data_IF_966428027241
#
_entry.id   IF_966428027241
#
_cell.length_a   1.000
_cell.length_b   1.000
_cell.length_c   1.000
_cell.angle_alpha   90.00
_cell.angle_beta   90.00
_cell.angle_gamma   90.00
#
_symmetry.space_group_name_H-M   'P 1'
#
loop_
_entity.id
_entity.type
_entity.pdbx_description
1 polymer ?
#
# COMPACT_ATOMS: atom_id res chain seq x y z
N UNK A 1 -0.50 -18.12 -6.43
CA UNK A 1 0.74 -16.83 -6.70
C UNK A 1 0.08 -15.77 -7.57
N UNK A 2 -0.23 -14.73 -7.01
CA UNK A 2 -0.24 -13.41 -7.82
C UNK A 2 -0.94 -12.69 -6.95
N UNK A 3 -1.86 -11.74 -7.60
CA UNK A 3 -1.84 -10.25 -6.84
C UNK A 3 -3.26 -10.47 -5.25
N UNK A 4 -3.70 -11.51 -5.10
CA UNK A 4 -4.63 -11.86 -4.33
C UNK A 4 -4.31 -12.00 -2.85
N UNK A 5 -2.96 -13.03 -3.14
CA UNK A 5 -2.35 -13.24 -1.89
C UNK A 5 -1.37 -12.21 -1.65
N UNK A 6 -0.96 -11.39 -1.86
CA UNK A 6 0.03 -10.39 -2.10
C UNK A 6 -1.12 -9.42 -0.64
N UNK A 7 -2.03 -9.15 -1.34
CA UNK A 7 -3.04 -8.38 -0.43
C UNK A 7 -3.56 -8.51 0.54
N UNK A 8 -3.66 -9.62 0.69
CA UNK A 8 -4.06 -10.27 2.08
C UNK A 8 -2.69 -10.65 2.91
N UNK A 9 -1.48 -10.34 2.73
CA UNK A 9 -0.26 -10.49 3.52
C UNK A 9 -0.06 -8.70 3.39
N UNK A 10 -0.05 -8.22 2.88
CA UNK A 10 -0.35 -6.62 3.00
C UNK A 10 -1.16 -5.93 3.85
N UNK A 11 -2.77 -6.47 3.76
CA UNK A 11 -3.72 -5.83 4.81
C UNK A 11 -3.27 -6.44 6.20
N UNK A 12 -2.80 -7.89 6.35
CA UNK A 12 -2.72 -8.02 7.64
C UNK A 12 -1.55 -7.29 8.39
N UNK A 13 -0.54 -7.19 7.41
CA UNK A 13 1.11 -6.23 8.11
C UNK A 13 0.87 -5.15 8.18
N UNK A 14 -0.18 -4.40 7.43
CA UNK A 14 -0.63 -2.73 7.42
C UNK A 14 -1.75 -2.54 8.85
N UNK A 15 -2.00 -3.83 9.42
CA UNK A 15 -3.39 -4.08 10.52
C UNK A 15 -2.39 -3.27 11.62
N UNK A 16 -1.36 -4.30 11.73
CA UNK A 16 -0.39 -3.92 12.89
C UNK A 16 -0.29 -2.18 13.57
N UNK A 17 0.53 -1.62 12.63
CA UNK A 17 1.09 0.07 12.95
C UNK A 17 -0.27 0.85 13.05
N UNK A 18 -1.45 0.64 12.52
CA UNK A 18 -2.61 0.92 12.89
C UNK A 18 -3.43 1.13 13.84
N UNK A 19 -3.17 -0.36 14.45
CA UNK A 19 -4.05 -1.17 16.12
C UNK A 19 -3.01 -0.18 16.72
N UNK A 20 -1.78 -0.49 16.87
CA UNK A 20 -0.73 -0.42 17.92
C UNK A 20 -0.55 1.85 17.96
N UNK A 21 -1.07 2.14 16.92
CA UNK A 21 -1.24 3.65 16.64
C UNK A 21 -2.48 4.12 17.22
N UNK A 22 -3.23 3.32 17.33
CA UNK A 22 -5.15 3.55 17.70
C UNK A 22 -4.95 3.21 19.03
N UNK A 23 -4.25 2.41 19.24
CA UNK A 23 -4.41 1.98 20.99
C UNK A 23 -3.25 3.01 21.78
N UNK A 24 -1.92 3.28 21.14
CA UNK A 24 -1.14 3.92 21.93
C UNK A 24 -2.33 5.65 22.03
N UNK A 25 -2.98 6.55 20.72
CA UNK A 25 -3.73 7.36 20.78
C UNK A 25 -4.82 7.42 22.00
N UNK A 26 -5.29 6.29 22.29
CA UNK A 26 -6.58 6.40 22.81
C UNK A 26 -6.26 6.16 24.43
N UNK A 27 -5.34 6.02 25.08
CA UNK A 27 -4.25 5.70 25.83
C UNK A 27 -3.44 7.05 26.51
N UNK A 28 -2.84 7.78 25.63
CA UNK A 28 -1.99 8.63 25.83
C UNK A 28 -3.21 10.41 26.17
N UNK A 29 -4.64 9.97 26.06
CA UNK A 29 -5.63 11.00 26.40
C UNK A 29 -5.86 11.22 27.79
N UNK A 30 -5.31 12.43 27.84
CA UNK A 30 -5.16 12.98 29.76
C UNK A 30 -6.57 12.87 30.26
N UNK A 31 -6.49 12.29 31.53
CA UNK A 31 -7.45 11.78 32.60
C UNK A 31 -8.31 12.91 33.02
N UNK A 32 -7.36 14.00 33.04
CA UNK A 32 -8.06 15.40 33.56
C UNK A 32 -9.14 15.73 32.37
N UNK A 33 -8.90 15.80 31.00
CA UNK A 33 -10.18 15.57 30.23
C UNK A 33 -11.56 14.73 30.20
N UNK A 34 -11.04 13.26 30.63
CA UNK A 34 -12.07 12.78 30.55
C UNK A 34 -12.80 12.65 31.92
N UNK A 35 -11.97 13.21 33.15
CA UNK A 35 -13.17 13.47 34.57
C UNK A 35 -13.59 15.05 34.39
N UNK A 36 -13.53 16.09 33.74
CA UNK A 36 -14.16 17.00 33.19
C UNK A 36 -15.18 17.17 32.43
N UNK A 37 -14.94 15.69 31.26
CA UNK A 37 -16.42 15.22 30.73
C UNK A 37 -16.67 14.63 31.00
N UNK A 38 -17.02 13.74 32.12
CA UNK A 38 -18.15 12.97 33.00
C UNK A 38 -18.37 13.91 34.41
N UNK A 39 -17.92 14.93 34.62
CA UNK A 39 -18.02 16.02 35.48
C UNK A 39 -19.28 16.85 34.72
N UNK A 40 -19.42 16.92 33.48
CA UNK A 40 -20.31 17.93 32.61
C UNK A 40 -21.41 16.84 32.61
N UNK A 41 -21.85 15.53 32.59
CA UNK A 41 -22.81 15.20 32.31
C UNK A 41 -22.64 14.01 31.38
N UNK A 42 -21.39 13.93 30.54
CA UNK A 42 -21.51 12.79 29.49
C UNK A 42 -21.57 11.58 29.69
N UNK A 43 -22.64 11.02 28.96
CA UNK A 43 -22.73 9.59 28.89
C UNK A 43 -21.66 8.89 27.83
N UNK A 44 -21.04 7.23 28.38
CA UNK A 44 -19.94 6.92 28.60
C UNK A 44 -19.77 6.42 26.63
N UNK A 45 -20.69 6.83 26.21
CA UNK A 45 -20.79 6.23 24.44
C UNK A 45 -20.34 7.62 23.72
N UNK A 46 -21.00 8.70 24.33
CA UNK A 46 -20.28 10.40 24.14
C UNK A 46 -19.11 10.45 24.89
N UNK A 47 -18.49 9.99 25.46
CA UNK A 47 -17.23 10.39 26.05
C UNK A 47 -15.94 9.82 24.82
N UNK A 48 -16.54 8.53 24.99
CA UNK A 48 -15.59 7.88 23.86
C UNK A 48 -15.08 8.44 22.38
N UNK A 49 -17.15 8.78 21.45
CA UNK A 49 -17.01 8.74 20.32
C UNK A 49 -16.64 10.55 20.28
N UNK A 50 -16.74 11.59 20.99
CA UNK A 50 -16.90 13.32 21.16
C UNK A 50 -15.43 13.23 21.75
N UNK A 51 -15.69 12.85 22.93
CA UNK A 51 -13.99 13.10 23.64
C UNK A 51 -13.12 11.98 23.52
N UNK A 52 -12.57 10.96 23.63
CA UNK A 52 -11.72 10.18 23.47
C UNK A 52 -11.13 10.36 22.19
N UNK A 53 -11.91 9.38 21.17
CA UNK A 53 -11.98 9.23 19.74
C UNK A 53 -11.63 10.27 19.42
N UNK A 54 -12.12 11.30 19.36
CA UNK A 54 -11.60 12.92 18.73
C UNK A 54 -10.64 13.20 19.14
N UNK A 55 -9.86 13.55 20.10
CA UNK A 55 -8.77 13.62 20.78
C UNK A 55 -7.56 12.62 20.10
N UNK A 56 -7.73 11.56 20.27
CA UNK A 56 -7.13 10.53 19.26
C UNK A 56 -6.60 10.68 17.69
N UNK A 57 -7.36 11.08 16.59
CA UNK A 57 -7.55 11.27 15.63
C UNK A 57 -6.30 11.65 14.95
N UNK A 58 -5.65 12.60 15.67
CA UNK A 58 -4.51 12.92 14.73
C UNK A 58 -3.45 12.12 14.95
N UNK A 59 -3.43 11.47 16.62
CA UNK A 59 -2.14 10.44 16.38
C UNK A 59 -2.65 9.35 15.84
N UNK A 60 -3.73 8.70 15.33
CA UNK A 60 -4.33 7.83 14.76
C UNK A 60 -3.68 7.90 12.93
N UNK A 61 -3.78 8.91 12.80
CA UNK A 61 -3.42 9.31 11.35
C UNK A 61 -1.87 9.38 11.19
N UNK A 62 -0.77 9.42 12.26
CA UNK A 62 0.20 9.44 12.49
C UNK A 62 0.63 8.06 11.87
N UNK A 63 -0.30 6.83 12.90
CA UNK A 63 -0.03 5.59 12.44
C UNK A 63 -0.45 5.28 10.82
N UNK A 64 -1.31 5.44 10.39
CA UNK A 64 -1.61 5.41 9.05
C UNK A 64 -0.66 5.63 8.51
N UNK A 65 -0.19 6.86 8.06
CA UNK A 65 0.67 7.33 7.80
C UNK A 65 2.06 6.34 8.00
N UNK A 66 2.88 5.67 8.80
CA UNK A 66 3.88 4.49 9.30
C UNK A 66 3.34 3.81 8.28
N UNK A 67 2.22 2.85 8.17
CA UNK A 67 1.58 2.03 7.72
C UNK A 67 1.72 2.28 5.73
N UNK A 68 1.17 3.00 5.58
CA UNK A 68 1.42 3.27 4.20
C UNK A 68 2.76 3.29 3.76
N UNK A 69 3.76 4.33 4.25
CA UNK A 69 5.13 4.00 4.25
C UNK A 69 5.70 2.11 4.33
N UNK A 70 5.05 1.78 5.24
CA UNK A 70 5.28 0.26 5.38
C UNK A 70 4.95 -0.35 4.18
N UNK A 71 3.71 -0.33 3.86
CA UNK A 71 3.17 -1.15 2.62
C UNK A 71 3.47 -1.05 1.44
N UNK A 72 4.19 0.13 0.81
CA UNK A 72 4.56 0.59 -0.29
C UNK A 72 6.04 0.27 -0.51
N UNK A 73 7.10 -0.26 0.82
CA UNK A 73 8.30 -1.11 0.80
C UNK A 73 8.07 -2.41 0.53
N UNK A 74 6.60 -2.83 1.63
CA UNK A 74 6.64 -3.95 1.35
C UNK A 74 5.25 -4.69 0.00
N UNK A 75 4.92 -4.04 -0.72
CA UNK A 75 4.34 -4.56 -1.83
C UNK A 75 5.23 -4.35 -3.26
N UNK A 76 7.01 -3.81 -2.75
CA UNK A 76 8.31 -4.30 -3.49
C UNK A 76 8.27 -5.43 -3.47
N UNK A 77 8.14 -6.22 -2.31
CA UNK A 77 8.68 -7.71 -2.58
C UNK A 77 7.32 -8.68 -2.11
N UNK A 78 6.07 -8.14 -2.73
CA UNK A 78 5.14 -8.64 -3.35
C UNK A 78 5.30 -8.91 -4.43
N UNK A 79 6.51 -8.66 -5.62
CA UNK A 79 7.00 -8.94 -6.94
C UNK A 79 7.38 -10.31 -6.79
N UNK A 80 8.06 -10.95 -5.39
CA UNK A 80 8.41 -12.43 -5.75
C UNK A 80 7.39 -13.22 -5.94
N UNK A 81 6.16 -12.88 -5.18
CA UNK A 81 5.08 -13.88 -5.17
C UNK A 81 4.14 -13.16 -6.34
N UNK A 82 4.53 -13.22 -7.37
CA UNK A 82 3.81 -12.57 -9.26
C UNK A 82 2.86 -11.41 -8.72
N UNK A 83 2.81 -10.80 -7.87
CA UNK A 83 2.13 -9.70 -8.08
C UNK A 83 2.30 -9.00 -9.12
N UNK A 84 3.22 -8.65 -9.52
CA UNK A 84 4.20 -7.98 -10.70
C UNK A 84 4.29 -6.87 -9.45
N UNK A 85 4.27 -5.21 -10.23
CA UNK A 85 4.55 -4.51 -10.19
C UNK A 85 6.25 -3.62 -9.79
N UNK A 86 6.39 -2.74 -9.45
CA UNK A 86 7.45 -1.55 -9.21
C UNK A 86 8.32 -2.47 -9.06
N UNK A 87 8.80 -3.52 -7.59
CA UNK A 87 9.32 -4.08 -7.28
C UNK A 87 10.21 -5.30 -8.01
N UNK A 88 9.23 -5.70 -9.37
CA UNK A 88 10.29 -6.27 -10.46
C UNK A 88 11.52 -5.96 -10.80
N UNK A 89 12.01 -4.37 -10.76
CA UNK A 89 13.21 -3.89 -11.37
C UNK A 89 13.89 -3.83 -10.41
N UNK A 90 13.99 -4.06 -9.00
CA UNK A 90 14.54 -4.05 -7.50
C UNK A 90 15.43 -5.63 -7.64
N UNK A 91 14.43 -6.48 -8.34
CA UNK A 91 14.32 -7.90 -8.06
C UNK A 91 15.65 -8.23 -9.07
N UNK A 92 15.35 -7.76 -10.62
CA UNK A 92 15.57 -8.39 -11.65
C UNK A 92 17.38 -7.28 -11.57
N UNK A 93 17.42 -6.48 -10.73
CA UNK A 93 18.98 -5.53 -10.50
C UNK A 93 19.67 -6.49 -9.59
N UNK A 94 19.20 -6.94 -8.65
CA UNK A 94 19.63 -8.43 -7.89
C UNK A 94 19.96 -9.24 -8.40
N UNK A 95 19.33 -9.86 -9.50
CA UNK A 95 19.94 -11.70 -9.81
C UNK A 95 20.88 -10.89 -11.33
N UNK A 96 20.52 -9.96 -11.99
CA UNK A 96 21.80 -9.63 -12.95
C UNK A 96 23.14 -8.79 -12.21
N UNK A 97 23.27 -8.37 -10.75
CA UNK A 97 24.51 -7.81 -10.48
C UNK A 97 24.19 -6.55 -10.91
N UNK A 98 23.44 -5.81 -11.29
CA UNK A 98 23.29 -4.96 -12.42
C UNK A 98 22.84 -3.59 -11.56
N UNK A 99 23.95 -2.89 -10.34
CA UNK A 99 23.85 -1.90 -10.06
C UNK A 99 22.65 -0.86 -9.95
N UNK A 100 23.06 -0.88 -11.01
CA UNK A 100 22.25 1.04 -11.84
C UNK A 100 20.69 0.35 -12.02
N UNK A 101 20.33 -0.73 -12.43
CA UNK A 101 18.75 -1.06 -12.39
C UNK A 101 18.23 -1.40 -10.89
N UNK A 102 19.55 -1.94 -10.15
CA UNK A 102 18.63 -1.65 -8.65
C UNK A 102 18.59 -0.61 -7.85
N UNK A 103 18.97 -0.07 -8.28
CA UNK A 103 19.72 1.62 -7.60
C UNK A 103 17.97 2.57 -8.47
N UNK A 104 17.79 2.48 -9.55
CA UNK A 104 16.84 3.09 -10.47
C UNK A 104 15.61 2.44 -9.91
N UNK A 105 15.49 1.35 -9.37
CA UNK A 105 14.18 0.70 -9.35
C UNK A 105 14.09 1.00 -7.58
N UNK A 106 15.00 1.16 -7.08
CA UNK A 106 14.51 1.34 -5.30
C UNK A 106 13.91 2.79 -5.02
N UNK A 107 14.92 4.09 -6.62
CA UNK A 107 14.48 5.14 -6.08
C UNK A 107 13.56 5.47 -7.30
N UNK A 108 12.94 4.84 -7.82
CA UNK A 108 11.28 4.70 -8.38
C UNK A 108 10.34 4.82 -6.71
N UNK A 109 10.63 3.64 -6.31
CA UNK A 109 9.79 2.67 -5.11
C UNK A 109 10.07 4.06 -3.97
N UNK A 110 11.24 4.80 -3.70
CA UNK A 110 11.37 5.68 -2.78
C UNK A 110 10.67 7.05 -2.81
N UNK A 111 10.67 7.45 -4.07
CA UNK A 111 9.92 8.31 -4.30
C UNK A 111 8.13 8.56 -4.58
N UNK A 112 7.74 7.17 -4.80
CA UNK A 112 6.55 7.05 -4.71
C UNK A 112 6.30 6.72 -3.41
N UNK A 113 7.07 5.91 -2.40
CA UNK A 113 7.04 6.09 -1.18
C UNK A 113 6.30 7.15 0.09
N UNK A 114 7.56 8.51 -0.67
CA UNK A 114 7.68 9.89 -0.60
C UNK A 114 6.55 10.50 -0.48
N UNK A 115 5.82 10.04 -1.98
CA UNK A 115 4.31 11.26 -2.73
C UNK A 115 3.36 10.31 -2.05
N UNK A 116 3.34 9.16 -1.56
CA UNK A 116 1.93 8.68 -0.46
C UNK A 116 1.93 9.28 0.57
N UNK A 117 3.62 8.97 0.75
CA UNK A 117 3.10 9.81 2.83
C UNK A 117 3.16 11.34 2.38
N UNK A 118 3.24 11.85 2.03
CA UNK A 118 2.75 13.43 1.44
C UNK A 118 1.37 13.48 1.47
N UNK A 119 0.38 12.66 0.54
CA UNK A 119 -0.23 12.88 0.22
C UNK A 119 -1.05 11.77 1.53
N UNK A 120 -1.24 11.13 2.51
CA UNK A 120 -1.59 10.92 3.78
C UNK A 120 -1.32 12.28 4.79
N UNK A 121 -0.23 12.73 4.22
CA UNK A 121 0.53 13.59 6.04
C UNK A 121 -0.12 15.41 5.35
N UNK A 122 -0.88 15.45 4.15
CA UNK A 122 -1.82 16.45 3.99
C UNK A 122 -3.33 16.41 4.58
N UNK A 123 -4.10 15.43 4.89
CA UNK A 123 -4.89 15.00 6.35
C UNK A 123 -4.22 15.42 7.19
N UNK A 124 -3.24 14.84 7.91
CA UNK A 124 -2.71 15.14 8.92
C UNK A 124 -2.38 16.68 9.45
N UNK A 125 -1.88 17.09 8.66
CA UNK A 125 -1.26 18.37 8.77
C UNK A 125 -2.35 19.86 8.87
N UNK A 126 -3.88 19.44 8.29
CA UNK A 126 -4.74 20.24 8.61
C UNK A 126 -5.42 20.30 10.10
N UNK A 127 -5.55 19.27 10.76
CA UNK A 127 -6.66 18.72 11.67
C UNK A 127 -7.78 19.07 11.35
N UNK A 128 -7.49 18.63 10.05
CA UNK A 128 -8.73 18.41 9.33
C UNK A 128 -10.24 17.89 9.20
N UNK A 129 -9.89 16.61 9.82
CA UNK A 129 -11.27 16.02 10.91
C UNK A 129 -11.36 16.28 11.95
N UNK A 130 -10.77 16.81 13.03
CA UNK A 130 -11.13 17.70 13.86
C UNK A 130 -11.79 19.11 13.63
N UNK A 131 -11.62 19.87 12.59
CA UNK A 131 -12.35 20.39 11.70
C UNK A 131 -13.60 20.49 11.33
N UNK A 132 -13.84 19.72 10.88
CA UNK A 132 -15.44 18.80 10.63
C UNK A 132 -16.28 18.51 11.59
N UNK A 133 -15.97 18.52 12.56
CA UNK A 133 -16.52 17.98 13.74
C UNK A 133 -16.38 19.40 15.16
N UNK A 134 -15.50 20.33 14.62
CA UNK A 134 -15.56 21.37 15.53
C UNK A 134 -16.36 22.32 15.21
N UNK A 135 -17.38 22.73 15.93
CA UNK A 135 -18.11 23.92 15.68
C UNK A 135 -18.26 25.28 15.23
N UNK A 136 -16.61 25.88 15.30
CA UNK A 136 -15.75 27.08 15.63
C UNK A 136 -15.00 26.99 14.27
N UNK A 137 -14.90 25.91 13.57
CA UNK A 137 -14.30 26.24 11.89
C UNK A 137 -15.20 26.90 10.82
N UNK A 138 -13.86 28.16 10.44
CA UNK A 138 -14.47 29.13 8.96
C UNK A 138 -15.29 28.33 8.39
N UNK A 139 -16.14 29.31 7.65
CA UNK A 139 -16.68 28.11 5.73
C UNK A 139 -15.71 28.15 5.60
N UNK A 140 -14.31 28.98 4.63
CA UNK A 140 -12.93 28.88 4.13
C UNK A 140 -12.12 27.70 4.12
N UNK A 141 -11.89 27.15 5.81
CA UNK A 141 -10.93 26.34 6.27
C UNK A 141 -12.12 24.60 6.15
N UNK A 142 -13.29 24.46 6.03
CA UNK A 142 -14.22 23.84 5.54
C UNK A 142 -14.22 23.12 4.26
N UNK A 143 -14.51 24.25 3.50
CA UNK A 143 -14.14 24.31 1.82
C UNK A 143 -13.00 23.76 1.38
N UNK A 144 -11.81 23.37 2.00
CA UNK A 144 -10.68 23.16 2.03
C UNK A 144 -10.56 21.57 1.90
N UNK A 145 -11.33 21.34 3.01
CA UNK A 145 -10.98 19.97 3.83
C UNK A 145 -11.75 19.44 2.88
N UNK A 146 -13.01 19.42 2.09
CA UNK A 146 -13.93 18.99 1.48
C UNK A 146 -13.88 19.26 0.01
N UNK A 147 -12.71 19.98 -0.71
CA UNK A 147 -12.01 20.02 -1.45
C UNK A 147 -11.02 18.77 -1.40
N UNK A 148 -9.96 18.87 -0.83
CA UNK A 148 -9.29 17.82 -0.40
C UNK A 148 -9.64 16.21 -0.80
N UNK A 149 -10.91 15.90 0.10
CA UNK A 149 -11.71 14.94 0.38
C UNK A 149 -12.03 14.75 -1.22
N UNK A 150 -13.07 15.47 -1.91
CA UNK A 150 -13.47 15.23 -3.37
C UNK A 150 -12.67 15.01 -4.43
N UNK A 151 -11.38 15.45 -3.94
CA UNK A 151 -10.15 15.58 -5.46
C UNK A 151 -9.60 14.07 -4.69
N UNK A 152 -9.35 13.56 -3.77
CA UNK A 152 -9.15 12.46 -2.91
C UNK A 152 -10.04 11.26 -3.81
N UNK A 153 -11.69 11.42 -3.58
CA UNK A 153 -12.65 10.33 -3.59
C UNK A 153 -12.52 9.92 -5.22
N UNK A 154 -12.26 11.49 -6.14
CA UNK A 154 -12.45 11.45 -7.46
C UNK A 154 -11.18 10.86 -7.85
N UNK A 155 -9.90 10.70 -7.26
CA UNK A 155 -8.80 9.97 -7.94
C UNK A 155 -8.84 8.47 -7.71
N UNK A 156 -9.47 8.31 -6.13
CA UNK A 156 -10.08 7.02 -5.57
C UNK A 156 -10.84 6.27 -6.85
N UNK A 157 -12.21 6.82 -7.29
CA UNK A 157 -12.86 6.72 -8.25
C UNK A 157 -12.46 6.59 -9.45
N UNK A 158 -11.71 7.26 -9.93
CA UNK A 158 -10.99 7.15 -11.29
C UNK A 158 -10.10 5.60 -11.41
N UNK A 159 -9.24 6.16 -10.66
CA UNK A 159 -8.52 5.12 -10.29
C UNK A 159 -9.54 3.18 -10.15
N UNK A 160 -9.96 3.58 -9.14
CA UNK A 160 -11.13 2.43 -9.63
C UNK A 160 -11.73 1.97 -10.84
N UNK A 161 -12.32 3.02 -11.55
CA UNK A 161 -12.58 2.73 -12.91
C UNK A 161 -11.82 2.30 -13.59
N UNK A 162 -10.78 2.73 -14.12
CA UNK A 162 -9.27 2.45 -14.88
C UNK A 162 -9.12 0.82 -14.38
N UNK A 163 -9.06 0.60 -13.03
CA UNK A 163 -8.99 -0.76 -12.58
C UNK A 163 -9.84 -1.84 -13.19
N UNK A 164 -11.30 -1.47 -13.17
CA UNK A 164 -12.64 -2.23 -13.66
C UNK A 164 -11.77 -3.10 -15.62
N UNK A 165 -11.90 -3.95 -15.49
CA UNK A 165 -11.75 -4.62 -16.62
C UNK A 165 -12.36 -4.45 -17.62
N UNK A 166 -12.16 -3.29 -18.67
CA UNK A 166 -13.04 -3.12 -19.68
C UNK A 166 -13.22 -4.38 -21.15
N UNK A 167 -13.80 -5.21 -20.64
CA UNK A 167 -13.96 -6.68 -21.45
C UNK A 167 -12.55 -7.19 -22.06
N UNK A 168 -12.50 -8.52 -22.06
CA UNK A 168 -12.71 -9.23 -23.13
C UNK A 168 -12.67 -10.89 -22.51
N UNK A 169 -14.14 -11.56 -22.31
CA UNK A 169 -14.14 -12.74 -22.61
C UNK A 169 -12.96 -13.70 -23.21
N UNK A 170 -11.80 -13.68 -22.57
CA UNK A 170 -10.42 -14.11 -23.20
C UNK A 170 -10.36 -15.58 -22.35
N UNK A 171 -10.11 -16.67 -23.32
CA UNK A 171 -9.52 -18.03 -22.35
C UNK A 171 -8.83 -17.71 -21.62
N UNK A 172 -8.73 -18.56 -20.20
CA UNK A 172 -7.96 -18.34 -19.59
C UNK A 172 -6.39 -19.12 -20.40
N UNK A 173 -5.84 -17.89 -20.70
CA UNK A 173 -4.32 -18.20 -21.24
C UNK A 173 -3.66 -18.77 -20.23
N UNK A 174 -2.72 -20.16 -20.73
CA UNK A 174 -1.70 -20.85 -19.93
C UNK A 174 -0.71 -19.56 -19.42
N UNK A 175 -0.78 -20.20 -18.09
CA UNK A 175 0.27 -18.81 -17.32
C UNK A 175 1.96 -20.11 -17.25
N UNK A 176 2.91 -18.96 -18.10
CA UNK A 176 4.10 -19.82 -18.46
C UNK A 176 5.18 -19.07 -17.26
N UNK A 177 5.03 -19.66 -15.89
CA UNK A 177 5.86 -19.01 -14.64
C UNK A 177 7.37 -19.54 -14.67
N UNK A 178 8.36 -18.80 -14.13
CA UNK A 178 9.98 -18.90 -14.27
C UNK A 178 10.43 -18.04 -13.14
N UNK A 179 11.49 -19.27 -12.40
CA UNK A 179 12.09 -18.68 -11.21
C UNK A 179 13.49 -17.29 -11.61
N UNK A 180 13.28 -16.56 -10.92
CA UNK A 180 14.49 -15.64 -11.53
C UNK A 180 15.54 -15.79 -11.43
N UNK A 181 16.23 -16.77 -12.80
CA UNK A 181 17.81 -16.84 -12.89
C UNK A 181 17.60 -16.93 -14.22
N UNK A 182 19.05 -16.39 -15.11
CA UNK A 182 18.98 -15.96 -16.15
C UNK A 182 18.41 -17.23 -17.01
N UNK A 183 19.07 -18.52 -16.88
CA UNK A 183 18.60 -19.53 -17.64
C UNK A 183 17.12 -19.82 -17.60
N UNK A 184 16.26 -19.93 -16.38
CA UNK A 184 15.00 -19.75 -16.22
C UNK A 184 14.39 -18.81 -16.85
N UNK A 185 14.50 -18.03 -17.05
CA UNK A 185 13.92 -16.72 -18.19
C UNK A 185 14.37 -17.01 -19.60
N UNK A 186 15.14 -17.06 -20.26
CA UNK A 186 15.61 -17.98 -21.49
C UNK A 186 14.88 -19.23 -21.42
N UNK A 187 14.34 -20.09 -20.98
CA UNK A 187 13.87 -21.36 -21.10
C UNK A 187 12.37 -20.48 -21.35
N UNK A 188 11.53 -19.70 -20.29
CA UNK A 188 10.65 -19.34 -20.16
C UNK A 188 10.42 -18.63 -21.58
N UNK A 189 11.36 -17.68 -22.30
CA UNK A 189 11.14 -17.51 -23.36
C UNK A 189 10.83 -18.17 -24.84
N UNK A 190 11.52 -19.19 -24.73
CA UNK A 190 11.72 -19.96 -25.90
C UNK A 190 10.24 -20.65 -25.71
N UNK A 191 10.02 -21.41 -24.45
CA UNK A 191 8.54 -21.71 -24.48
C UNK A 191 7.55 -20.89 -24.57
N UNK A 192 7.23 -19.73 -24.24
CA UNK A 192 5.90 -19.03 -24.34
C UNK A 192 6.17 -18.67 -26.03
N UNK A 193 7.56 -18.17 -26.89
CA UNK A 193 7.30 -18.19 -28.28
C UNK A 193 7.07 -19.37 -29.08
N UNK A 194 7.66 -21.15 -28.27
CA UNK A 194 7.04 -21.93 -29.03
C UNK A 194 5.54 -22.17 -29.07
N UNK A 195 5.00 -21.91 -28.00
CA UNK A 195 3.51 -21.66 -27.41
C UNK A 195 2.13 -21.12 -28.13
N UNK A 196 3.14 -19.43 -28.22
CA UNK A 196 2.43 -18.31 -29.29
C UNK A 196 2.21 -19.11 -30.17
N UNK A 197 3.19 -20.19 -31.08
CA UNK A 197 3.45 -20.42 -32.53
C UNK A 197 2.67 -20.99 -32.69
N UNK A 198 1.98 -21.74 -31.59
CA UNK A 198 1.01 -23.06 -31.72
C UNK A 198 0.02 -22.27 -31.66
N UNK A 199 -0.37 -21.27 -31.80
CA UNK A 199 -1.90 -20.49 -30.88
C UNK A 199 -2.51 -20.63 -29.59
N UNK A 200 -1.24 -20.97 -28.64
CA UNK A 200 -2.23 -21.20 -27.73
C UNK A 200 -1.93 -19.67 -26.56
N UNK A 201 -2.58 -19.07 -26.28
CA UNK A 201 -2.96 -17.82 -25.60
C UNK A 201 -2.15 -17.42 -24.36
N UNK A 202 -0.42 -17.38 -24.06
CA UNK A 202 -0.07 -17.03 -22.90
C UNK A 202 0.06 -15.79 -22.47
N UNK A 203 0.05 -16.13 -21.00
CA UNK A 203 0.70 -14.78 -20.05
C UNK A 203 1.97 -15.72 -19.17
N UNK A 204 2.96 -14.33 -19.33
CA UNK A 204 4.54 -14.42 -19.21
C UNK A 204 4.43 -14.34 -17.88
N UNK A 205 4.89 -15.21 -17.15
CA UNK A 205 4.55 -14.66 -15.82
C UNK A 205 6.08 -14.83 -15.17
N UNK A 206 7.35 -14.20 -14.98
CA UNK A 206 8.20 -14.95 -14.83
C UNK A 206 9.15 -13.94 -13.73
N UNK A 207 10.20 -14.83 -12.77
CA UNK A 207 10.72 -14.18 -11.87
C UNK A 207 9.76 -14.61 -10.91
N UNK A 208 9.35 -15.63 -10.86
CA UNK A 208 8.14 -15.73 -9.46
C UNK A 208 8.70 -16.54 -8.60
N UNK A 209 9.25 -16.38 -7.24
CA UNK A 209 8.98 -17.36 -6.40
C UNK A 209 10.59 -17.30 -5.68
N UNK A 210 10.93 -17.35 -4.72
CA UNK A 210 12.36 -16.68 -4.06
C UNK A 210 12.74 -18.30 -2.93
N UNK A 211 13.66 -19.21 -4.03
CA UNK A 211 13.82 -20.26 -3.38
C UNK A 211 15.00 -20.75 -4.36
N UNK A 212 16.33 -20.79 -3.74
CA UNK A 212 17.58 -21.15 -3.90
C UNK A 212 18.49 -20.36 -5.23
N UNK A 213 19.23 -19.11 -4.80
CA UNK A 213 19.89 -18.86 -4.91
C UNK A 213 20.88 -20.33 -5.35
N UNK A 214 21.67 -20.25 -6.58
CA UNK A 214 22.48 -21.38 -6.68
C UNK A 214 23.65 -20.76 -6.72
N UNK A 215 24.27 -20.99 -4.99
CA UNK A 215 25.97 -21.04 -4.10
C UNK A 215 26.32 -22.23 -4.71
N UNK A 216 26.82 -21.71 -6.40
CA UNK A 216 27.76 -22.74 -6.12
C UNK A 216 28.82 -22.22 -5.18
N UNK A 217 29.69 -23.09 -4.37
CA UNK A 217 30.95 -22.21 -3.91
C UNK A 217 32.13 -22.36 -5.14
N UNK A 218 32.19 -20.88 -5.40
CA UNK A 218 33.11 -20.73 -5.76
C UNK A 218 34.89 -20.90 -4.67
N UNK A 219 34.85 -22.13 -4.52
CA UNK A 219 36.46 -22.30 -4.25
C UNK A 219 37.37 -23.24 -5.60
#
# INVERSE_FOLDING_TARGET
VGLKNALLVLVLYGLLPIVHSTYNALKEVREEVIKAAIGLGCNPKELFFKVRFLLAIPQILVGLRIAVVMLVAMAGIGALIGAGGLGQAIFRGLNTQNTTLLVAGSLIIALFSVLADKFVSVFQHENALQRLFSQNATQKQKRRVYLNLAVFLFLLLASALWLIPRNAIEEKPLVVATKPSSEQYILGEILSLLLEKHHIPIKRAFGIGGGTMNIHPAL
#
